data_IF_550328293349
#
_entry.id   IF_550328293349
#
_cell.length_a   1.000
_cell.length_b   1.000
_cell.length_c   1.000
_cell.angle_alpha   90.00
_cell.angle_beta   90.00
_cell.angle_gamma   90.00
#
_symmetry.space_group_name_H-M   'P 1'
#
loop_
_entity.id
_entity.type
_entity.pdbx_description
1 polymer ?
#
# COMPACT_ATOMS: atom_id res chain seq x y z
N UNK A 1 46.10 87.97 -26.94
CA UNK A 1 46.43 86.84 -27.06
C UNK A 1 45.95 86.03 -25.45
N UNK A 2 44.70 85.83 -25.10
CA UNK A 2 43.91 85.37 -23.99
C UNK A 2 44.41 83.81 -23.74
N UNK A 3 45.44 83.98 -22.92
CA UNK A 3 45.95 82.26 -22.90
C UNK A 3 44.60 81.32 -21.73
N UNK A 4 43.77 80.70 -22.07
CA UNK A 4 43.26 79.80 -20.95
C UNK A 4 43.74 78.90 -20.61
N UNK A 5 44.02 78.50 -19.16
CA UNK A 5 44.96 78.25 -18.85
C UNK A 5 43.54 76.86 -18.34
N UNK A 6 43.28 75.94 -18.61
CA UNK A 6 42.16 74.86 -18.05
C UNK A 6 42.98 74.30 -17.10
N UNK A 7 42.43 74.35 -16.06
CA UNK A 7 43.38 73.48 -14.32
C UNK A 7 43.03 72.35 -14.41
N UNK A 8 44.33 71.28 -14.27
CA UNK A 8 44.31 70.40 -14.23
C UNK A 8 42.96 69.10 -13.08
N UNK A 9 42.40 70.14 -11.99
CA UNK A 9 41.45 70.11 -11.54
C UNK A 9 40.15 69.52 -12.11
N UNK A 10 39.93 70.29 -12.96
CA UNK A 10 38.90 70.21 -14.15
C UNK A 10 39.02 68.99 -15.01
N UNK A 11 39.97 68.82 -15.54
CA UNK A 11 39.83 67.38 -16.25
C UNK A 11 39.74 66.28 -15.78
N UNK A 12 40.23 66.54 -14.18
CA UNK A 12 40.04 64.72 -13.45
C UNK A 12 38.19 64.93 -12.78
N UNK A 13 37.96 65.92 -12.38
CA UNK A 13 36.67 66.19 -12.13
C UNK A 13 35.33 65.30 -13.32
N UNK A 14 35.85 66.10 -14.89
CA UNK A 14 35.05 65.41 -15.90
C UNK A 14 35.41 63.51 -16.42
N UNK A 15 36.47 63.41 -15.97
CA UNK A 15 37.06 61.87 -16.06
C UNK A 15 36.01 61.02 -14.99
N UNK A 16 36.21 61.74 -13.51
CA UNK A 16 35.44 60.78 -12.86
C UNK A 16 33.55 60.39 -12.95
N UNK A 17 33.15 61.84 -13.62
CA UNK A 17 31.76 62.04 -14.37
C UNK A 17 31.81 61.10 -15.39
N UNK A 18 32.51 60.55 -16.30
CA UNK A 18 32.44 59.94 -17.27
C UNK A 18 32.39 58.58 -16.77
N UNK A 19 32.89 58.20 -15.87
CA UNK A 19 32.62 56.89 -15.45
C UNK A 19 32.67 56.71 -14.18
N UNK A 20 31.82 57.74 -13.69
CA UNK A 20 30.11 57.43 -13.28
C UNK A 20 29.06 57.14 -13.99
N UNK A 21 28.93 57.84 -15.08
CA UNK A 21 28.26 57.48 -16.06
C UNK A 21 28.30 56.33 -16.75
N UNK A 22 29.55 56.03 -17.34
CA UNK A 22 29.48 54.18 -17.88
C UNK A 22 29.13 53.17 -16.71
N UNK A 23 29.13 53.48 -15.46
CA UNK A 23 29.24 53.07 -14.49
C UNK A 23 27.73 52.32 -14.04
N UNK A 24 26.82 53.71 -13.96
CA UNK A 24 25.27 53.61 -13.99
C UNK A 24 24.88 52.97 -15.12
N UNK A 25 25.55 53.09 -16.44
CA UNK A 25 24.55 52.46 -17.66
C UNK A 25 24.85 50.73 -17.66
N UNK A 26 26.24 50.24 -17.21
CA UNK A 26 26.33 49.23 -17.16
C UNK A 26 25.40 48.06 -16.01
N UNK A 27 25.17 48.95 -14.81
CA UNK A 27 24.46 48.74 -13.82
C UNK A 27 23.35 48.44 -14.57
N UNK A 28 22.84 49.77 -15.43
CA UNK A 28 21.41 49.86 -16.02
C UNK A 28 21.24 48.46 -16.53
N UNK A 29 21.98 48.22 -17.56
CA UNK A 29 22.09 47.62 -18.56
C UNK A 29 22.11 45.80 -17.92
N UNK A 30 22.79 45.62 -16.64
CA UNK A 30 22.47 44.16 -16.24
C UNK A 30 21.08 44.25 -15.33
N UNK A 31 21.00 45.32 -14.98
CA UNK A 31 19.79 44.86 -14.38
C UNK A 31 17.92 45.20 -15.44
N UNK A 32 18.07 45.73 -16.50
CA UNK A 32 17.69 45.29 -17.43
C UNK A 32 17.79 43.94 -18.59
N UNK A 33 18.68 43.34 -18.12
CA UNK A 33 18.98 42.14 -18.34
C UNK A 33 17.59 41.35 -17.75
N UNK A 34 16.59 41.07 -18.90
CA UNK A 34 15.64 40.42 -18.79
C UNK A 34 15.92 39.05 -18.91
N UNK A 35 16.45 38.58 -16.96
CA UNK A 35 15.94 36.82 -17.50
C UNK A 35 14.95 36.67 -17.94
N UNK A 36 15.13 36.22 -19.39
CA UNK A 36 14.63 34.95 -19.67
C UNK A 36 14.35 33.78 -18.94
N UNK A 37 13.60 33.71 -17.94
CA UNK A 37 12.62 32.48 -17.70
C UNK A 37 12.52 31.78 -18.52
N UNK A 38 13.80 30.79 -18.51
CA UNK A 38 13.62 30.03 -19.59
C UNK A 38 11.99 29.00 -18.55
N UNK A 39 11.21 29.16 -19.44
CA UNK A 39 10.16 28.21 -18.89
C UNK A 39 10.42 27.37 -19.26
N UNK A 40 11.16 26.35 -18.36
CA UNK A 40 11.23 25.05 -18.29
C UNK A 40 10.15 24.29 -18.40
N UNK A 41 9.50 24.10 -19.57
CA UNK A 41 8.29 23.00 -19.71
C UNK A 41 8.34 21.96 -19.30
N UNK A 42 7.26 21.76 -18.20
CA UNK A 42 7.24 20.28 -17.06
C UNK A 42 7.85 19.22 -18.18
N UNK A 43 8.84 18.90 -18.07
CA UNK A 43 9.21 17.20 -18.48
C UNK A 43 8.27 16.21 -18.07
N UNK A 44 7.23 16.19 -18.87
CA UNK A 44 6.19 15.02 -18.54
C UNK A 44 6.79 13.81 -18.97
N UNK A 45 7.48 13.20 -18.20
CA UNK A 45 8.06 11.94 -17.69
C UNK A 45 6.89 10.99 -18.68
N UNK A 46 6.48 10.49 -19.82
CA UNK A 46 5.96 9.75 -20.09
C UNK A 46 6.53 8.14 -19.99
N UNK A 47 5.98 7.07 -19.27
CA UNK A 47 6.08 6.07 -19.04
C UNK A 47 6.25 5.55 -20.42
N UNK A 48 7.25 4.87 -20.84
CA UNK A 48 7.24 4.11 -22.25
C UNK A 48 6.69 3.04 -22.30
N UNK A 49 5.39 2.73 -22.84
CA UNK A 49 4.57 1.15 -23.19
C UNK A 49 5.05 0.70 -24.22
N UNK A 50 6.01 -0.50 -24.39
CA UNK A 50 6.24 -1.00 -25.62
C UNK A 50 5.06 -1.43 -26.36
N UNK A 51 5.24 -1.41 -27.44
CA UNK A 51 4.53 -2.20 -29.16
C UNK A 51 4.29 -3.48 -28.67
N UNK A 52 3.22 -4.16 -28.83
CA UNK A 52 3.05 -5.45 -29.27
C UNK A 52 1.78 -5.89 -29.45
N UNK A 53 1.48 -7.33 -30.26
CA UNK A 53 0.80 -7.66 -31.18
C UNK A 53 0.25 -8.63 -30.76
N UNK A 54 -0.63 -9.57 -31.64
CA UNK A 54 -1.18 -10.78 -30.90
C UNK A 54 -0.46 -11.76 -31.62
N UNK A 55 0.16 -11.76 -32.93
CA UNK A 55 1.09 -12.73 -33.32
C UNK A 55 2.60 -12.96 -32.50
N UNK A 56 2.69 -12.20 -31.83
CA UNK A 56 4.39 -12.00 -30.77
C UNK A 56 3.55 -12.47 -29.31
N UNK A 57 2.52 -12.17 -28.58
CA UNK A 57 2.12 -12.65 -27.44
C UNK A 57 1.90 -14.25 -27.92
N UNK A 58 1.41 -14.30 -28.98
CA UNK A 58 0.77 -16.14 -29.76
C UNK A 58 2.07 -16.78 -29.05
N UNK A 59 3.05 -16.44 -29.79
CA UNK A 59 4.22 -16.64 -29.81
C UNK A 59 4.64 -16.98 -28.34
N UNK A 60 4.93 -16.18 -27.63
CA UNK A 60 5.35 -15.95 -26.04
C UNK A 60 4.51 -17.18 -25.56
N UNK A 61 3.42 -17.11 -25.85
CA UNK A 61 2.71 -18.34 -24.83
C UNK A 61 2.64 -19.87 -25.04
N UNK A 62 2.48 -20.33 -26.71
CA UNK A 62 3.11 -21.70 -26.96
C UNK A 62 4.43 -21.47 -26.31
N UNK A 63 5.53 -20.94 -25.91
CA UNK A 63 6.64 -20.94 -25.61
C UNK A 63 6.49 -21.20 -23.78
N UNK A 64 5.68 -20.82 -23.56
CA UNK A 64 5.44 -20.56 -22.14
C UNK A 64 5.34 -22.24 -21.32
N UNK A 65 6.18 -22.15 -20.30
CA UNK A 65 6.02 -23.53 -19.70
C UNK A 65 4.93 -23.43 -18.52
N UNK A 66 4.29 -24.01 -18.84
CA UNK A 66 2.39 -24.38 -17.90
C UNK A 66 1.66 -25.48 -18.04
N UNK A 67 1.61 -25.59 -16.95
CA UNK A 67 0.44 -27.21 -17.15
C UNK A 67 -1.18 -26.83 -16.90
N UNK A 68 -0.75 -25.66 -17.04
CA UNK A 68 -2.62 -24.71 -17.49
C UNK A 68 -2.62 -24.85 -18.88
N UNK A 69 -4.25 -25.07 -19.38
CA UNK A 69 -4.24 -25.18 -21.24
C UNK A 69 -4.75 -23.77 -21.19
N UNK A 70 -3.70 -22.85 -21.78
CA UNK A 70 -3.76 -21.94 -22.35
C UNK A 70 -3.69 -21.24 -24.56
N UNK A 71 -4.72 -21.30 -24.61
CA UNK A 71 -4.40 -20.80 -25.98
C UNK A 71 -5.11 -19.59 -26.42
N UNK A 72 -4.29 -19.01 -26.87
CA UNK A 72 -4.75 -17.19 -27.47
C UNK A 72 -5.94 -17.32 -28.15
N UNK A 73 -7.04 -16.32 -27.87
CA UNK A 73 -8.13 -15.59 -28.50
C UNK A 73 -8.05 -14.44 -28.23
N UNK A 74 -8.72 -13.46 -29.11
CA UNK A 74 -8.80 -12.32 -29.05
C UNK A 74 -9.74 -11.90 -27.53
N UNK A 75 -10.26 -12.22 -27.18
CA UNK A 75 -10.89 -11.91 -25.81
C UNK A 75 -9.91 -12.09 -24.55
N UNK A 76 -8.70 -12.85 -24.87
CA UNK A 76 -7.68 -13.05 -23.60
C UNK A 76 -6.52 -12.06 -24.23
N UNK A 77 -6.47 -11.50 -25.33
CA UNK A 77 -5.49 -10.60 -26.33
C UNK A 77 -5.79 -9.06 -25.29
N UNK A 78 -7.40 -9.05 -25.92
CA UNK A 78 -8.08 -7.74 -25.18
C UNK A 78 -7.64 -7.70 -23.59
N UNK A 79 -7.74 -8.44 -22.86
CA UNK A 79 -7.53 -8.35 -21.46
C UNK A 79 -6.04 -8.10 -21.16
N UNK A 80 -5.08 -8.96 -21.96
CA UNK A 80 -3.99 -8.82 -21.82
C UNK A 80 -3.54 -7.38 -22.09
N UNK A 81 -3.85 -6.53 -23.44
CA UNK A 81 -3.74 -5.18 -23.36
C UNK A 81 -4.60 -4.44 -22.32
N UNK A 82 -5.51 -5.05 -21.75
CA UNK A 82 -5.76 -4.26 -20.31
C UNK A 82 -4.95 -3.54 -19.33
N UNK A 83 -4.70 -4.80 -19.20
CA UNK A 83 -3.77 -5.20 -17.77
C UNK A 83 -2.31 -4.29 -18.32
N UNK A 84 -2.00 -4.41 -19.39
CA UNK A 84 -0.57 -3.88 -19.57
C UNK A 84 -0.81 -2.35 -20.20
N UNK A 85 -1.50 -1.85 -20.88
CA UNK A 85 -1.91 -0.21 -21.71
C UNK A 85 -2.96 0.36 -20.56
N UNK A 86 -4.15 -0.17 -20.34
CA UNK A 86 -5.11 1.09 -19.67
C UNK A 86 -5.18 0.73 -18.35
N UNK A 87 -4.65 -0.30 -17.36
CA UNK A 87 -4.54 -0.66 -16.20
C UNK A 87 -3.25 -0.85 -15.32
N UNK A 88 -2.10 0.10 -16.05
CA UNK A 88 -0.86 -0.29 -15.74
C UNK A 88 -0.33 -0.43 -14.01
N UNK A 89 -1.17 0.88 -13.48
CA UNK A 89 -0.92 0.84 -12.23
C UNK A 89 -1.83 0.19 -11.21
N UNK A 90 -2.61 -0.90 -11.47
CA UNK A 90 -3.39 -1.90 -10.99
C UNK A 90 -2.07 -3.04 -10.82
N UNK A 91 -1.54 -3.43 -12.47
CA UNK A 91 -0.87 -4.50 -12.64
C UNK A 91 0.30 -3.97 -12.07
N UNK A 92 1.22 -3.11 -11.72
CA UNK A 92 2.46 -2.51 -11.29
C UNK A 92 2.14 -2.90 -9.65
N UNK A 93 0.72 -2.68 -9.03
CA UNK A 93 0.70 -2.65 -7.81
C UNK A 93 0.72 -4.27 -7.11
N UNK A 94 0.12 -4.95 -8.18
CA UNK A 94 -0.27 -6.43 -7.85
C UNK A 94 1.43 -7.14 -8.48
N UNK A 95 2.05 -6.52 -9.01
CA UNK A 95 3.81 -7.04 -8.80
C UNK A 95 4.50 -6.70 -7.98
N UNK A 96 4.18 -5.71 -6.82
CA UNK A 96 4.44 -5.61 -5.76
C UNK A 96 4.14 -5.85 -4.88
N UNK A 97 3.00 -7.07 -4.97
CA UNK A 97 2.73 -7.84 -3.63
C UNK A 97 2.70 -9.13 -3.78
N UNK A 98 3.35 -9.75 -5.14
CA UNK A 98 3.53 -11.01 -5.39
C UNK A 98 4.70 -11.69 -4.51
N UNK A 99 5.76 -11.11 -4.61
CA UNK A 99 7.13 -11.11 -4.05
C UNK A 99 6.83 -11.75 -2.30
N UNK A 100 5.34 -10.99 -1.28
CA UNK A 100 5.31 -11.46 -0.55
C UNK A 100 4.07 -12.60 -0.32
N UNK A 101 3.02 -12.62 -1.46
CA UNK A 101 2.96 -13.81 -1.20
C UNK A 101 2.59 -15.07 -2.18
N UNK A 102 3.47 -14.99 -2.88
CA UNK A 102 4.03 -16.13 -4.07
C UNK A 102 3.96 -17.35 -3.31
N UNK A 103 5.47 -17.05 -2.72
CA UNK A 103 5.84 -18.32 -2.11
C UNK A 103 5.15 -19.24 -0.88
N UNK A 104 4.08 -18.27 -0.32
CA UNK A 104 2.77 -19.26 0.49
C UNK A 104 1.97 -20.38 -0.64
N UNK A 105 1.68 -18.99 -1.75
CA UNK A 105 0.76 -20.05 -2.52
C UNK A 105 1.46 -21.38 -3.50
N UNK A 106 2.45 -21.24 -3.45
CA UNK A 106 3.11 -22.06 -4.22
C UNK A 106 3.60 -23.41 -3.11
N UNK A 107 3.95 -22.99 -2.22
CA UNK A 107 4.05 -24.00 -1.24
C UNK A 107 2.93 -25.04 -0.99
N UNK A 108 1.53 -24.13 -1.17
CA UNK A 108 0.36 -24.87 -0.55
C UNK A 108 0.13 -25.57 -1.86
N UNK A 109 0.07 -25.14 -3.26
CA UNK A 109 0.08 -25.58 -4.06
C UNK A 109 0.64 -26.72 -4.36
N UNK A 110 2.00 -26.59 -4.48
CA UNK A 110 2.92 -27.88 -4.05
C UNK A 110 2.55 -29.42 -3.47
N UNK A 111 2.12 -28.82 -2.08
CA UNK A 111 1.78 -29.64 -0.51
C UNK A 111 0.40 -30.64 -1.19
N UNK A 112 -0.36 -29.53 -2.03
CA UNK A 112 -1.86 -30.76 -2.81
C UNK A 112 -1.18 -30.98 -4.63
N UNK A 113 -0.47 -31.24 -4.59
CA UNK A 113 0.10 -31.75 -6.01
C UNK A 113 -0.82 -30.75 -7.27
N UNK A 114 -1.03 -29.46 -7.03
CA UNK A 114 -1.58 -28.52 -7.88
C UNK A 114 -0.87 -27.81 -9.21
N UNK A 115 -1.30 -27.33 -10.58
CA UNK A 115 -0.30 -26.25 -10.85
C UNK A 115 0.03 -24.94 -10.22
N UNK A 116 1.41 -25.26 -10.50
CA UNK A 116 1.83 -23.68 -9.77
C UNK A 116 0.78 -22.58 -10.29
N UNK A 117 1.01 -22.51 -11.36
CA UNK A 117 0.03 -20.99 -12.40
C UNK A 117 -1.20 -20.90 -11.76
N UNK A 118 -1.84 -21.94 -11.30
CA UNK A 118 -2.93 -21.61 -10.01
C UNK A 118 -3.09 -20.43 -8.84
N UNK A 119 -1.70 -19.75 -8.35
CA UNK A 119 -1.37 -18.73 -7.79
C UNK A 119 -1.77 -17.64 -8.68
N UNK A 120 -1.92 -17.67 -10.07
CA UNK A 120 -2.68 -16.21 -10.47
C UNK A 120 -3.67 -15.55 -10.02
N UNK A 121 -4.61 -16.75 -9.75
CA UNK A 121 -6.34 -16.78 -9.50
C UNK A 121 -6.19 -15.92 -8.38
N UNK A 122 -5.66 -15.69 -7.51
CA UNK A 122 -5.66 -14.22 -6.31
C UNK A 122 -5.60 -13.62 -6.67
N UNK A 123 -4.92 -13.22 -7.86
CA UNK A 123 -4.62 -11.48 -8.43
C UNK A 123 -6.31 -11.12 -9.23
N UNK A 124 -7.10 -12.75 -9.52
CA UNK A 124 -8.29 -12.30 -9.88
C UNK A 124 -8.99 -11.51 -9.16
N UNK A 125 -8.91 -12.45 -7.62
CA UNK A 125 -10.02 -12.34 -7.18
C UNK A 125 -9.69 -11.29 -5.90
N UNK A 126 -8.62 -11.27 -5.77
CA UNK A 126 -8.54 -9.55 -4.79
C UNK A 126 -7.55 -8.80 -5.04
N UNK A 127 -6.59 -8.62 -6.23
CA UNK A 127 -5.63 -7.78 -6.36
C UNK A 127 -4.63 -8.38 -5.39
N UNK A 128 -4.20 -9.43 -4.52
CA UNK A 128 -3.33 -9.97 -3.78
C UNK A 128 -3.84 -8.81 -2.50
N UNK A 129 -4.83 -8.84 -2.26
CA UNK A 129 -5.16 -7.95 -0.74
C UNK A 129 -5.83 -8.65 0.06
N UNK A 130 -5.47 -9.35 1.11
CA UNK A 130 -5.74 -9.96 2.36
C UNK A 130 -7.03 -10.12 3.07
N UNK A 131 -7.15 -7.98 3.29
CA UNK A 131 -8.54 -7.55 3.59
C UNK A 131 -9.59 -7.34 2.63
N UNK A 132 -9.27 -7.82 1.58
CA UNK A 132 -10.24 -7.75 0.27
C UNK A 132 -11.84 -8.19 0.53
N UNK A 133 -13.24 -7.22 0.79
CA UNK A 133 -14.16 -7.32 1.21
C UNK A 133 -15.00 -7.54 -0.02
N UNK A 134 -15.83 -8.17 -0.72
CA UNK A 134 -16.61 -8.02 -1.80
C UNK A 134 -18.21 -7.62 -0.98
N UNK A 135 -19.38 -7.14 -1.71
CA UNK A 135 -20.49 -6.87 -1.61
C UNK A 135 -21.27 -7.92 -1.15
N UNK A 136 -21.03 -8.93 -1.50
CA UNK A 136 -21.58 -10.23 -1.32
C UNK A 136 -20.84 -11.14 0.36
N UNK A 137 -19.93 -10.37 0.52
CA UNK A 137 -19.46 -10.94 2.08
C UNK A 137 -18.53 -12.07 1.72
N UNK A 138 -17.70 -12.02 0.38
CA UNK A 138 -16.97 -13.49 -0.07
C UNK A 138 -15.62 -12.21 0.18
N UNK A 139 -14.15 -12.86 1.08
CA UNK A 139 -13.34 -12.36 2.14
C UNK A 139 -12.22 -12.90 1.67
N UNK A 140 -10.81 -12.21 1.91
CA UNK A 140 -9.71 -12.67 1.89
C UNK A 140 -8.97 -12.71 0.49
N UNK A 141 -7.41 -12.94 0.11
CA UNK A 141 -6.70 -12.96 -1.20
C UNK A 141 -7.47 -14.12 -1.91
N UNK A 142 -8.20 -15.14 -1.29
CA UNK A 142 -9.04 -16.09 -2.41
C UNK A 142 -10.42 -15.87 -2.48
N UNK A 143 -11.03 -14.47 -1.87
CA UNK A 143 -12.67 -14.08 -1.95
C UNK A 143 -13.35 -15.75 -0.95
N UNK A 144 -12.81 -16.23 0.05
CA UNK A 144 -13.95 -17.41 0.44
C UNK A 144 -15.70 -16.61 0.88
N UNK A 145 -15.96 -17.14 0.19
CA UNK A 145 -17.80 -16.86 1.04
C UNK A 145 -17.32 -17.74 2.01
N UNK A 146 -18.46 -17.04 3.39
CA UNK A 146 -18.47 -17.88 4.26
C UNK A 146 -18.93 -19.29 4.61
N UNK A 147 -19.96 -19.38 4.24
CA UNK A 147 -20.18 -21.01 3.77
C UNK A 147 -19.22 -21.77 3.47
N UNK A 148 -18.57 -21.90 2.00
CA UNK A 148 -17.21 -22.23 1.59
C UNK A 148 -16.23 -22.15 2.37
N UNK A 149 -15.80 -20.94 2.93
CA UNK A 149 -14.68 -21.18 3.88
C UNK A 149 -14.68 -21.65 4.96
N UNK A 150 -15.54 -21.90 5.99
CA UNK A 150 -15.89 -23.00 6.73
C UNK A 150 -15.91 -24.44 6.70
N UNK A 151 -16.36 -24.48 5.22
CA UNK A 151 -16.25 -26.02 5.22
C UNK A 151 -14.87 -26.61 4.39
N UNK A 152 -13.95 -25.73 3.92
CA UNK A 152 -12.26 -25.75 4.33
C UNK A 152 -11.37 -25.16 5.98
N UNK A 153 -12.23 -25.54 6.64
CA UNK A 153 -12.11 -24.95 8.30
C UNK A 153 -11.60 -23.81 8.10
N UNK A 154 -11.92 -22.31 7.50
CA UNK A 154 -11.79 -21.20 7.46
C UNK A 154 -12.64 -20.69 8.40
N UNK A 155 -12.67 -20.88 9.85
CA UNK A 155 -13.47 -20.58 10.48
C UNK A 155 -13.48 -18.79 11.18
N UNK A 156 -14.22 -18.36 11.46
CA UNK A 156 -14.36 -17.27 11.80
C UNK A 156 -15.44 -16.89 13.06
N UNK A 157 -14.89 -15.54 13.91
CA UNK A 157 -16.04 -15.23 14.76
C UNK A 157 -15.48 -13.10 14.50
N UNK A 158 -16.32 -13.01 15.77
CA UNK A 158 -16.15 -11.36 15.58
C UNK A 158 -14.68 -10.49 15.85
N UNK A 159 -13.56 -11.16 16.18
CA UNK A 159 -12.53 -11.18 16.52
C UNK A 159 -11.37 -11.18 15.88
N UNK A 160 -11.53 -12.73 14.52
CA UNK A 160 -10.82 -13.42 13.90
C UNK A 160 -11.47 -13.91 12.75
N UNK A 161 -10.91 -13.87 11.78
CA UNK A 161 -11.77 -14.11 10.28
C UNK A 161 -10.46 -15.15 9.25
N UNK A 162 -10.47 -16.47 9.90
CA UNK A 162 -9.39 -17.08 8.77
C UNK A 162 -9.49 -17.10 7.35
N UNK A 163 -10.52 -16.59 6.33
CA UNK A 163 -10.27 -16.27 5.47
C UNK A 163 -9.23 -15.50 4.76
N UNK A 164 -9.20 -14.51 5.98
CA UNK A 164 -7.92 -13.70 5.53
C UNK A 164 -6.94 -13.67 5.93
N UNK A 165 -6.88 -15.48 6.76
CA UNK A 165 -4.95 -15.65 6.94
C UNK A 165 -4.43 -15.95 5.32
N UNK A 166 -3.58 -15.77 5.12
CA UNK A 166 -3.23 -15.55 3.56
C UNK A 166 -2.55 -17.41 3.55
N UNK A 167 -1.88 -18.18 4.62
CA UNK A 167 -1.07 -20.18 4.69
C UNK A 167 -2.55 -20.33 4.65
N UNK A 168 -3.45 -20.16 5.71
CA UNK A 168 -4.66 -21.25 5.79
C UNK A 168 -5.75 -21.14 4.92
N UNK A 169 -5.91 -19.86 3.98
CA UNK A 169 -6.82 -19.66 2.92
C UNK A 169 -6.48 -20.50 2.16
N UNK A 170 -4.97 -20.43 1.39
CA UNK A 170 -4.32 -21.04 0.47
C UNK A 170 -4.49 -22.20 0.63
N UNK A 171 -4.15 -22.93 1.52
CA UNK A 171 -3.97 -24.55 1.62
C UNK A 171 -5.83 -24.69 1.29
N UNK A 172 -6.82 -23.83 2.06
CA UNK A 172 -8.29 -24.44 1.76
C UNK A 172 -8.58 -24.03 0.21
N UNK A 173 -7.87 -23.18 -0.60
CA UNK A 173 -8.32 -22.85 -2.04
C UNK A 173 -7.30 -23.82 -2.53
N UNK A 174 -6.27 -24.37 -2.42
CA UNK A 174 -6.12 -25.65 -3.10
C UNK A 174 -6.93 -26.73 -3.01
N UNK A 175 -7.11 -27.12 -2.05
CA UNK A 175 -8.43 -27.98 -1.54
C UNK A 175 -9.70 -28.02 -2.31
N UNK A 176 -9.86 -26.64 -2.46
CA UNK A 176 -11.11 -26.11 -2.99
C UNK A 176 -11.13 -26.58 -4.24
N UNK A 177 -10.25 -26.19 -4.98
CA UNK A 177 -9.88 -26.29 -6.78
C UNK A 177 -9.71 -27.46 -6.66
N UNK A 178 -8.59 -28.24 -6.01
CA UNK A 178 -8.41 -29.85 -6.14
C UNK A 178 -9.68 -30.65 -6.20
N UNK A 179 -10.87 -29.99 -5.28
CA UNK A 179 -12.15 -30.54 -5.95
C UNK A 179 -12.94 -30.50 -6.76
N UNK A 180 -12.85 -29.25 -7.43
CA UNK A 180 -13.64 -28.99 -8.31
C UNK A 180 -12.82 -29.73 -9.52
N UNK A 181 -11.78 -29.68 -9.89
CA UNK A 181 -10.96 -30.46 -10.69
C UNK A 181 -11.19 -31.78 -10.43
N UNK A 182 -11.28 -32.40 -10.17
CA UNK A 182 -11.93 -34.01 -9.84
C UNK A 182 -13.09 -34.01 -10.72
N UNK A 183 -13.89 -32.99 -10.08
CA UNK A 183 -15.41 -33.04 -10.27
C UNK A 183 -16.06 -32.99 -12.21
N UNK A 184 -14.64 -32.16 -12.60
CA UNK A 184 -14.84 -31.48 -13.99
C UNK A 184 -14.23 -32.43 -15.31
N UNK A 185 -12.59 -32.56 -14.35
CA UNK A 185 -11.71 -33.00 -15.37
C UNK A 185 -11.07 -31.92 -16.29
N UNK A 186 -11.33 -30.56 -15.93
CA UNK A 186 -10.63 -29.51 -16.88
C UNK A 186 -10.59 -28.40 -15.69
N UNK A 187 -9.36 -27.86 -16.28
CA UNK A 187 -9.45 -26.64 -15.26
C UNK A 187 -10.00 -25.28 -15.31
N UNK A 188 -10.57 -24.99 -16.87
CA UNK A 188 -10.98 -23.97 -17.36
C UNK A 188 -12.55 -24.02 -16.68
N UNK A 189 -13.29 -25.31 -16.42
CA UNK A 189 -14.23 -25.43 -15.91
C UNK A 189 -14.14 -25.72 -14.58
N UNK A 190 -12.79 -25.91 -13.63
CA UNK A 190 -13.12 -25.86 -12.47
C UNK A 190 -12.67 -24.13 -11.70
N UNK A 191 -12.26 -23.05 -12.21
CA UNK A 191 -11.72 -22.03 -12.33
C UNK A 191 -13.35 -21.54 -12.72
N UNK A 192 -14.08 -22.06 -13.71
CA UNK A 192 -15.67 -21.13 -13.29
C UNK A 192 -16.12 -21.95 -12.49
N UNK A 193 -15.97 -22.94 -11.94
CA UNK A 193 -17.15 -23.22 -10.76
C UNK A 193 -16.31 -22.62 -9.48
N UNK A 194 -15.26 -22.30 -9.40
CA UNK A 194 -14.70 -21.19 -8.25
C UNK A 194 -15.54 -20.47 -8.34
N UNK A 195 -15.47 -19.76 -9.15
CA UNK A 195 -16.74 -17.93 -9.33
C UNK A 195 -17.70 -18.09 -8.97
N UNK A 196 -18.68 -18.94 -10.04
CA UNK A 196 -20.10 -18.89 -10.52
C UNK A 196 -20.76 -20.34 -9.21
N UNK A 197 -19.84 -21.18 -8.62
CA UNK A 197 -20.07 -22.37 -8.45
C UNK A 197 -20.54 -23.70 -8.52
N UNK A 198 -20.16 -24.84 -9.00
CA UNK A 198 -19.87 -25.81 -9.29
C UNK A 198 -21.50 -25.94 -10.25
N UNK A 199 -22.80 -26.04 -9.61
CA UNK A 199 -24.17 -26.12 -9.72
C UNK A 199 -24.22 -25.18 -10.93
N UNK A 200 -23.97 -23.77 -11.00
CA UNK A 200 -24.21 -23.43 -12.64
C UNK A 200 -23.11 -23.97 -13.51
N UNK A 201 -22.08 -24.22 -13.58
CA UNK A 201 -20.95 -25.43 -14.57
C UNK A 201 -21.48 -26.46 -14.81
N UNK A 202 -22.79 -27.12 -14.01
CA UNK A 202 -23.09 -28.64 -14.41
C UNK A 202 -24.46 -28.12 -15.00
N UNK A 203 -25.20 -26.91 -14.96
CA UNK A 203 -26.43 -26.48 -15.35
C UNK A 203 -25.80 -25.68 -17.12
N UNK A 204 -24.80 -24.91 -17.34
CA UNK A 204 -24.19 -24.75 -18.58
C UNK A 204 -23.86 -26.31 -19.39
N UNK A 205 -23.41 -27.07 -18.85
CA UNK A 205 -23.21 -28.26 -19.46
C UNK A 205 -24.28 -29.09 -19.90
N UNK A 206 -25.11 -29.10 -19.02
CA UNK A 206 -26.50 -29.26 -19.45
C UNK A 206 -27.22 -28.90 -20.50
N UNK A 207 -27.10 -27.57 -20.73
CA UNK A 207 -27.74 -26.65 -21.82
C UNK A 207 -26.91 -26.31 -23.11
N UNK A 208 -25.67 -26.93 -22.68
CA UNK A 208 -24.69 -26.79 -24.18
C UNK A 208 -25.06 -27.99 -25.07
N UNK A 209 -25.65 -28.80 -24.68
CA UNK A 209 -25.88 -30.07 -24.90
C UNK A 209 -24.51 -31.02 -24.85
N UNK A 210 -24.41 -30.89 -23.55
CA UNK A 210 -22.97 -31.84 -22.68
C UNK A 210 -21.74 -31.84 -23.33
N UNK A 211 -21.52 -30.02 -23.51
CA UNK A 211 -19.90 -29.88 -24.01
C UNK A 211 -19.33 -29.64 -22.42
N UNK A 212 -18.19 -30.14 -22.27
CA UNK A 212 -17.07 -30.54 -21.55
C UNK A 212 -15.64 -29.50 -21.53
N UNK A 213 -16.20 -28.43 -22.21
CA UNK A 213 -14.96 -27.28 -22.51
C UNK A 213 -15.39 -26.20 -22.18
N UNK A 214 -14.35 -25.01 -21.80
CA UNK A 214 -15.16 -23.71 -21.02
C UNK A 214 -15.34 -22.92 -22.15
N UNK A 215 -14.96 -23.18 -23.62
CA UNK A 215 -15.09 -22.20 -24.74
C UNK A 215 -16.65 -23.24 -24.93
N UNK A 216 -16.72 -24.12 -24.91
CA UNK A 216 -18.13 -25.10 -25.17
C UNK A 216 -19.06 -25.00 -24.27
N UNK A 217 -18.90 -24.16 -23.27
CA UNK A 217 -20.39 -23.49 -22.48
C UNK A 217 -19.98 -22.16 -22.07
N UNK A 218 -19.39 -21.37 -22.91
CA UNK A 218 -18.89 -20.22 -22.32
C UNK A 218 -20.57 -19.40 -22.12
N UNK A 219 -21.13 -19.58 -23.64
CA UNK A 219 -22.42 -18.76 -23.90
C UNK A 219 -23.65 -19.40 -22.86
N UNK A 220 -23.53 -20.29 -22.12
CA UNK A 220 -24.45 -20.62 -20.96
C UNK A 220 -23.80 -20.88 -19.87
N UNK A 221 -22.86 -20.03 -19.45
CA UNK A 221 -22.16 -19.20 -18.06
C UNK A 221 -22.79 -17.93 -17.72
N UNK A 222 -22.89 -17.19 -16.57
CA UNK A 222 -23.20 -16.42 -15.99
C UNK A 222 -22.04 -14.99 -16.91
N UNK A 223 -22.72 -14.25 -16.96
CA UNK A 223 -21.75 -13.19 -17.70
C UNK A 223 -20.97 -12.87 -17.29
N UNK A 224 -20.41 -12.68 -15.91
CA UNK A 224 -19.41 -12.15 -14.85
C UNK A 224 -18.28 -13.62 -15.44
N UNK A 225 -18.82 -15.36 -15.15
CA UNK A 225 -17.91 -15.96 -15.16
C UNK A 225 -17.44 -16.32 -16.79
N UNK A 226 -17.97 -15.63 -17.51
CA UNK A 226 -17.38 -15.57 -18.97
C UNK A 226 -15.63 -14.83 -18.92
N UNK A 227 -15.56 -13.58 -18.14
CA UNK A 227 -14.45 -13.02 -18.49
C UNK A 227 -13.40 -13.39 -17.34
N UNK A 228 -13.85 -14.16 -16.30
CA UNK A 228 -12.87 -14.62 -15.42
C UNK A 228 -12.02 -15.25 -15.87
N UNK A 229 -11.94 -16.72 -16.61
CA UNK A 229 -10.81 -17.73 -16.88
C UNK A 229 -10.46 -17.07 -17.53
N UNK A 230 -10.53 -15.67 -19.17
CA UNK A 230 -9.66 -15.26 -20.24
C UNK A 230 -8.65 -14.02 -19.33
N UNK A 231 -9.62 -13.77 -17.84
CA UNK A 231 -8.70 -12.64 -17.18
C UNK A 231 -7.82 -13.37 -16.57
N UNK A 232 -7.82 -14.62 -16.02
CA UNK A 232 -6.72 -15.45 -15.39
C UNK A 232 -5.70 -15.81 -16.60
N UNK A 233 -5.98 -16.30 -17.45
CA UNK A 233 -4.56 -16.42 -18.61
C UNK A 233 -3.78 -15.54 -18.78
N UNK A 234 -4.96 -14.48 -18.95
CA UNK A 234 -4.18 -13.06 -19.46
C UNK A 234 -3.40 -12.30 -18.36
N UNK A 235 -3.33 -12.91 -17.16
CA UNK A 235 -2.42 -12.69 -15.98
C UNK A 235 -1.67 -13.31 -15.71
N UNK A 236 -1.70 -14.83 -16.55
CA UNK A 236 -0.83 -15.49 -16.46
C UNK A 236 0.41 -14.95 -17.50
N UNK A 237 0.20 -14.75 -18.10
CA UNK A 237 0.83 -14.21 -19.48
C UNK A 237 1.66 -12.73 -19.02
N UNK A 238 1.16 -11.70 -18.45
CA UNK A 238 1.20 -10.51 -18.28
C UNK A 238 2.12 -10.65 -16.49
N UNK A 239 2.07 -11.36 -15.66
CA UNK A 239 3.18 -11.75 -14.61
C UNK A 239 4.45 -12.53 -15.11
N UNK A 240 4.30 -13.61 -16.27
CA UNK A 240 5.80 -13.79 -16.91
C UNK A 240 6.31 -13.20 -17.51
N UNK A 241 5.58 -11.55 -18.65
CA UNK A 241 5.94 -11.14 -19.44
C UNK A 241 5.85 -9.60 -18.99
N UNK A 242 6.32 -9.51 -17.59
CA UNK A 242 5.78 -7.95 -16.95
C UNK A 242 7.34 -7.13 -17.61
N UNK A 243 8.56 -7.27 -17.77
CA UNK A 243 9.66 -6.59 -17.81
C UNK A 243 9.48 -6.52 -19.26
N UNK A 244 8.67 -7.12 -20.55
CA UNK A 244 8.66 -7.05 -21.91
C UNK A 244 8.01 -6.17 -21.48
N UNK A 245 6.89 -5.75 -21.29
CA UNK A 245 5.79 -4.69 -20.92
C UNK A 245 5.96 -3.34 -20.11
N UNK A 246 7.33 -3.27 -20.10
CA UNK A 246 7.92 -2.18 -18.86
C UNK A 246 7.07 -2.26 -17.91
N UNK A 247 6.85 -2.93 -16.99
CA UNK A 247 6.06 -3.10 -15.69
C UNK A 247 7.32 -3.50 -14.59
N UNK A 248 7.83 -2.58 -14.87
CA UNK A 248 8.95 -2.43 -13.71
C UNK A 248 8.49 -1.67 -12.53
N UNK A 249 8.95 -2.13 -11.22
CA UNK A 249 8.94 -1.50 -9.99
C UNK A 249 10.09 -0.36 -9.92
N UNK A 250 9.64 0.81 -9.81
CA UNK A 250 10.57 1.75 -9.52
C UNK A 250 11.03 1.18 -7.94
N UNK A 251 9.72 1.25 -6.65
CA UNK A 251 10.33 0.71 -6.00
C UNK A 251 9.85 -0.52 -5.21
N UNK A 252 10.65 -1.49 -5.38
CA UNK A 252 10.20 -2.74 -4.96
C UNK A 252 9.59 -2.84 -3.51
N UNK A 253 8.50 -3.36 -2.83
CA UNK A 253 8.26 -4.00 -1.48
C UNK A 253 8.78 -5.28 -1.31
N UNK A 254 9.43 -4.84 0.04
CA UNK A 254 10.10 -6.34 0.15
C UNK A 254 9.41 -7.13 1.44
N UNK A 255 9.48 -8.04 1.29
CA UNK A 255 8.26 -9.22 2.51
C UNK A 255 9.05 -8.72 3.95
N UNK A 256 8.10 -8.56 4.70
CA UNK A 256 8.80 -8.96 6.01
C UNK A 256 8.85 -10.58 6.82
N UNK A 257 10.38 -10.25 6.84
CA UNK A 257 10.53 -11.59 7.28
C UNK A 257 10.02 -12.22 8.39
N UNK A 258 9.18 -13.33 8.69
CA UNK A 258 8.65 -13.36 9.99
C UNK A 258 8.63 -15.08 10.63
N UNK A 259 8.64 -14.89 12.15
CA UNK A 259 8.21 -16.30 12.60
C UNK A 259 7.23 -16.41 13.39
N UNK A 260 6.58 -17.62 13.47
CA UNK A 260 5.06 -17.68 14.08
C UNK A 260 6.01 -18.27 15.83
N UNK A 261 5.15 -17.06 16.06
CA UNK A 261 5.06 -17.61 17.87
C UNK A 261 3.51 -18.15 18.29
N UNK A 262 4.02 -19.32 19.01
CA UNK A 262 2.59 -19.81 19.33
C UNK A 262 2.43 -19.19 21.36
N UNK A 263 0.93 -18.70 21.66
CA UNK A 263 0.65 -18.35 22.87
C UNK A 263 -0.12 -19.18 23.10
N UNK A 264 -0.25 -19.78 24.12
CA UNK A 264 -1.71 -20.46 24.87
C UNK A 264 -2.62 -19.59 25.72
N UNK A 265 -2.98 -18.45 25.59
CA UNK A 265 -3.76 -17.67 26.19
C UNK A 265 -4.29 -16.68 24.85
N UNK A 266 -5.08 -15.68 25.52
CA UNK A 266 -5.79 -14.77 25.18
C UNK A 266 -4.34 -13.59 24.74
N UNK A 267 -4.60 -12.91 23.54
CA UNK A 267 -3.33 -11.98 23.56
C UNK A 267 -4.01 -10.90 23.13
N UNK A 268 -3.02 -9.70 23.32
CA UNK A 268 -3.54 -8.29 22.92
C UNK A 268 -2.63 -7.76 21.68
N UNK A 269 -2.41 -7.46 20.85
CA UNK A 269 -1.45 -7.40 20.08
C UNK A 269 -0.66 -5.80 19.89
N UNK A 270 -1.41 -4.94 20.81
CA UNK A 270 -1.08 -3.35 21.09
C UNK A 270 -0.61 -3.85 22.47
N UNK A 271 -0.64 -4.69 22.97
CA UNK A 271 0.75 -4.88 24.49
C UNK A 271 1.59 -5.30 23.76
N UNK A 272 1.26 -6.54 22.65
CA UNK A 272 2.68 -7.18 22.37
C UNK A 272 3.08 -6.56 21.35
N UNK A 273 2.85 -5.18 20.74
CA UNK A 273 3.45 -3.99 20.22
C UNK A 273 3.90 -3.19 20.92
N UNK A 274 3.68 -3.20 21.69
CA UNK A 274 4.62 -2.12 23.02
C UNK A 274 5.06 -2.71 23.64
N UNK A 275 5.70 -3.60 23.97
CA UNK A 275 6.51 -4.15 25.18
C UNK A 275 7.21 -5.03 24.16
N UNK A 276 7.36 -6.11 22.89
CA UNK A 276 8.24 -6.15 21.92
C UNK A 276 8.94 -4.69 21.00
N UNK A 277 8.23 -3.34 21.27
CA UNK A 277 8.88 -2.42 19.92
C UNK A 277 8.77 -3.13 19.03
N UNK A 278 7.99 -3.80 18.64
CA UNK A 278 7.10 -3.81 17.25
C UNK A 278 6.21 -2.77 16.29
N UNK A 279 6.34 -2.47 15.75
CA UNK A 279 5.21 -1.68 15.19
C UNK A 279 3.96 -2.08 14.93
N UNK A 280 2.75 -1.58 15.52
CA UNK A 280 1.54 -2.22 15.64
C UNK A 280 0.98 -2.42 13.90
N UNK A 281 1.33 -1.43 13.15
CA UNK A 281 0.67 -2.07 11.53
C UNK A 281 1.80 -2.50 10.96
N UNK A 282 2.96 -2.97 11.56
CA UNK A 282 3.75 -4.68 11.02
C UNK A 282 2.72 -5.97 11.53
N UNK A 283 2.63 -6.14 12.92
CA UNK A 283 1.58 -6.59 13.21
C UNK A 283 0.62 -6.89 12.32
N UNK A 284 -0.35 -6.12 12.32
CA UNK A 284 -1.54 -6.32 11.89
C UNK A 284 -1.65 -6.13 10.45
N UNK A 285 0.11 -6.03 9.54
CA UNK A 285 0.29 -6.64 8.07
C UNK A 285 0.65 -8.28 8.13
N UNK A 286 1.06 -8.49 9.21
CA UNK A 286 1.59 -9.74 8.99
C UNK A 286 0.37 -10.87 9.51
N UNK A 287 -0.59 -10.59 10.51
CA UNK A 287 -1.81 -11.37 10.71
C UNK A 287 -2.95 -10.42 10.49
N UNK A 288 -3.46 -10.70 8.89
CA UNK A 288 -4.53 -10.21 8.73
C UNK A 288 -5.98 -10.84 8.97
N UNK A 289 -5.94 -11.73 9.10
CA UNK A 289 -7.01 -12.40 9.95
C UNK A 289 -7.58 -11.50 11.57
N UNK A 290 -6.69 -11.24 12.49
CA UNK A 290 -6.84 -10.65 13.56
C UNK A 290 -7.85 -9.26 13.33
N UNK A 291 -9.28 -9.00 13.52
CA UNK A 291 -9.59 -7.51 13.38
C UNK A 291 -9.95 -6.68 14.32
N UNK A 292 -9.58 -7.08 15.59
CA UNK A 292 -10.09 -6.40 16.92
C UNK A 292 -8.58 -6.46 17.41
N UNK A 293 -7.37 -6.43 16.82
CA UNK A 293 -6.07 -7.05 17.77
C UNK A 293 -6.13 -7.70 18.49
N UNK A 294 -7.47 -8.68 19.26
CA UNK A 294 -7.23 -9.39 19.68
C UNK A 294 -7.22 -10.95 19.33
N UNK A 295 -6.55 -11.56 19.60
CA UNK A 295 -6.49 -13.30 19.38
C UNK A 295 -6.86 -13.90 20.53
N UNK A 296 -8.54 -14.58 20.24
CA UNK A 296 -8.86 -15.39 21.45
C UNK A 296 -7.86 -16.53 21.82
N UNK A 297 -8.07 -17.78 22.71
CA UNK A 297 -8.17 -18.96 23.21
C UNK A 297 -9.05 -19.85 21.91
N UNK A 298 -8.33 -20.37 20.93
CA UNK A 298 -8.94 -21.06 19.76
C UNK A 298 -7.70 -22.41 19.30
N UNK A 299 -8.03 -23.07 19.55
CA UNK A 299 -7.76 -24.51 18.80
C UNK A 299 -6.83 -24.05 17.62
N UNK A 300 -7.26 -23.39 16.64
CA UNK A 300 -7.07 -23.40 15.34
C UNK A 300 -5.77 -22.00 15.40
N UNK A 301 -5.90 -20.67 16.05
CA UNK A 301 -5.64 -19.92 15.81
C UNK A 301 -4.66 -19.28 17.30
N UNK A 302 -3.48 -19.77 17.53
CA UNK A 302 -2.79 -19.87 18.75
C UNK A 302 -1.06 -19.12 18.27
N UNK A 303 -1.17 -18.66 16.49
CA UNK A 303 0.17 -18.38 16.50
C UNK A 303 0.02 -17.00 15.94
N UNK A 304 1.23 -16.35 16.52
CA UNK A 304 0.62 -14.91 15.83
C UNK A 304 2.74 -14.55 14.77
N UNK A 305 2.42 -14.25 13.92
CA UNK A 305 3.39 -13.69 12.90
C UNK A 305 3.77 -12.74 13.28
N UNK A 306 5.32 -12.64 13.90
CA UNK A 306 5.96 -11.30 14.60
C UNK A 306 7.48 -11.47 13.38
N UNK A 307 7.95 -9.59 13.11
CA UNK A 307 8.91 -9.87 12.25
C UNK A 307 10.40 -10.71 13.13
N UNK A 308 10.85 -11.65 12.09
CA UNK A 308 12.31 -12.27 12.31
C UNK A 308 12.67 -11.75 13.14
N UNK A 309 13.36 -10.58 13.02
CA UNK A 309 14.18 -9.87 13.87
C UNK A 309 13.70 -9.58 15.82
N UNK A 310 12.84 -9.48 15.81
CA UNK A 310 12.62 -9.92 17.24
C UNK A 310 11.68 -11.03 18.11
N UNK A 311 11.64 -11.93 17.02
CA UNK A 311 11.23 -13.38 17.22
C UNK A 311 12.04 -13.88 18.34
N UNK A 312 13.28 -14.19 18.04
CA UNK A 312 14.17 -14.64 19.15
C UNK A 312 13.98 -13.83 20.68
N UNK A 313 13.77 -12.86 20.56
CA UNK A 313 13.51 -12.00 21.75
C UNK A 313 12.47 -12.15 22.81
N UNK A 314 11.18 -12.47 21.77
CA UNK A 314 10.30 -13.13 22.38
C UNK A 314 10.39 -14.22 22.72
N UNK A 315 10.84 -15.30 22.36
CA UNK A 315 11.00 -16.43 22.87
C UNK A 315 11.40 -16.68 23.84
N UNK A 316 12.52 -16.05 24.10
CA UNK A 316 13.51 -16.26 25.28
C UNK A 316 13.29 -15.35 26.33
N UNK A 317 11.91 -14.38 26.25
CA UNK A 317 11.44 -13.62 27.09
C UNK A 317 9.90 -14.51 27.70
N UNK A 318 9.48 -15.33 27.06
CA UNK A 318 8.03 -16.23 26.65
C UNK A 318 7.17 -15.91 27.69
N UNK A 319 7.93 -16.58 28.90
CA UNK A 319 6.93 -16.67 30.25
C UNK A 319 6.63 -15.00 30.60
N UNK A 320 7.60 -13.82 30.74
CA UNK A 320 7.51 -12.69 31.26
C UNK A 320 6.41 -11.77 30.03
N UNK A 321 6.81 -12.35 28.35
CA UNK A 321 5.66 -11.79 27.67
C UNK A 321 4.26 -12.59 27.78
N UNK A 322 4.19 -13.47 28.24
CA UNK A 322 2.81 -14.41 28.47
C UNK A 322 2.04 -13.42 29.15
N UNK A 323 2.53 -13.26 30.47
CA UNK A 323 1.72 -12.33 31.74
C UNK A 323 1.18 -11.01 31.08
N UNK A 324 2.64 -10.27 30.31
CA UNK A 324 1.92 -9.00 30.32
C UNK A 324 1.65 -8.68 28.89
N UNK A 325 1.10 -9.88 27.62
CA UNK A 325 0.06 -9.61 26.44
C UNK A 325 -0.86 -9.71 26.83
N UNK A 326 -1.04 -10.63 28.24
CA UNK A 326 -2.79 -10.98 28.46
C UNK A 326 -3.90 -10.51 28.88
N UNK A 327 -4.90 -10.68 27.90
CA UNK A 327 -6.34 -9.07 27.63
C UNK A 327 -6.69 -9.18 28.91
N UNK A 328 -6.56 -8.31 29.31
CA UNK A 328 -7.35 -7.90 30.88
C UNK A 328 -8.85 -8.29 30.70
N UNK A 329 -9.93 -8.53 30.99
CA UNK A 329 -10.89 -8.35 31.27
C UNK A 329 -11.72 -7.11 31.03
N UNK A 330 -11.27 -6.16 31.47
CA UNK A 330 -11.52 -4.69 31.27
C UNK A 330 -11.44 -4.00 29.97
N UNK A 331 -10.22 -4.80 29.48
CA UNK A 331 -9.58 -4.15 27.99
C UNK A 331 -10.03 -5.35 27.14
N UNK A 332 -10.63 -6.64 27.16
CA UNK A 332 -11.61 -7.17 26.50
C UNK A 332 -13.04 -6.51 26.14
N UNK A 333 -13.63 -5.99 27.67
CA UNK A 333 -14.89 -5.23 27.29
C UNK A 333 -15.08 -3.74 26.48
N UNK A 334 -14.17 -3.11 26.90
CA UNK A 334 -13.59 -2.13 25.74
C UNK A 334 -13.44 -2.07 24.70
N UNK A 335 -12.13 -3.50 24.32
CA UNK A 335 -12.04 -3.31 22.49
C UNK A 335 -13.37 -4.14 22.18
N UNK A 336 -14.60 -5.19 22.91
CA UNK A 336 -15.33 -5.47 22.46
C UNK A 336 -16.50 -4.25 22.25
N UNK A 337 -16.70 -3.42 23.09
CA UNK A 337 -17.72 -2.23 23.15
C UNK A 337 -17.26 -1.35 21.90
N UNK A 338 -16.36 -0.79 21.48
CA UNK A 338 -15.24 0.09 20.59
C UNK A 338 -15.93 -0.66 19.17
N UNK A 339 -15.68 -1.93 18.48
CA UNK A 339 -16.52 -2.75 18.04
C UNK A 339 -18.22 -3.01 17.53
N UNK A 340 -18.77 -3.06 18.74
CA UNK A 340 -20.31 -2.88 18.69
C UNK A 340 -20.35 -1.26 18.13
N UNK A 341 -19.50 -0.14 18.44
CA UNK A 341 -20.08 1.01 18.60
C UNK A 341 -19.81 1.26 16.47
N UNK A 342 -18.52 0.22 16.30
CA UNK A 342 -18.55 0.76 14.47
C UNK A 342 -19.51 -0.29 13.86
N UNK A 343 -19.85 -1.38 14.38
CA UNK A 343 -21.08 -2.21 13.47
C UNK A 343 -22.56 -1.45 13.68
N UNK A 344 -22.28 -0.54 14.56
CA UNK A 344 -23.81 -0.13 14.59
C UNK A 344 -23.94 1.16 13.88
N UNK A 345 -23.52 1.73 12.88
CA UNK A 345 -23.00 2.92 11.80
C UNK A 345 -23.66 2.65 10.92
N UNK A 346 -24.83 1.75 10.75
CA UNK A 346 -25.58 1.09 9.72
C UNK A 346 -26.72 1.11 9.43
N UNK A 347 -27.13 2.68 10.30
CA UNK A 347 -28.69 2.69 9.84
C UNK A 347 -28.56 4.04 10.34
N UNK A 348 -29.09 5.16 9.73
CA UNK A 348 -29.31 6.92 10.29
C UNK A 348 -30.93 6.51 11.07
N UNK A 349 -30.43 6.78 12.25
CA UNK A 349 -31.75 7.35 13.02
C UNK A 349 -31.10 8.71 13.71
N UNK A 350 -32.10 9.94 13.13
CA UNK A 350 -31.65 11.30 13.26
C UNK A 350 -31.54 11.39 14.59
N UNK A 351 -30.04 11.51 15.52
CA UNK A 351 -30.58 12.09 17.01
C UNK A 351 -28.91 12.72 17.26
N UNK A 352 -29.65 14.09 17.40
CA UNK A 352 -28.92 15.13 17.27
C UNK A 352 -27.70 15.14 18.55
N UNK A 353 -26.16 14.61 18.09
CA UNK A 353 -25.47 15.01 19.16
C UNK A 353 -24.15 16.34 19.05
N UNK A 354 -24.49 17.16 19.54
CA UNK A 354 -24.19 18.39 19.76
C UNK A 354 -22.38 17.84 19.68
N UNK A 355 -21.72 18.59 18.96
CA UNK A 355 -20.21 17.77 18.68
C UNK A 355 -19.42 19.68 18.68
N UNK A 356 -19.32 19.43 20.41
CA UNK A 356 -18.87 20.73 21.34
C UNK A 356 -17.26 21.11 20.45
N UNK A 357 -18.11 22.24 18.94
CA UNK A 357 -17.06 22.84 18.19
C UNK A 357 -16.09 23.72 19.41
N UNK A 358 -14.89 23.41 19.68
CA UNK A 358 -13.96 24.64 20.86
C UNK A 358 -14.31 25.90 20.29
N UNK A 359 -14.67 27.19 21.54
CA UNK A 359 -15.71 27.89 21.02
C UNK A 359 -14.07 29.31 21.12
N UNK A 360 -12.85 28.81 21.23
CA UNK A 360 -11.67 29.63 20.84
C UNK A 360 -10.72 29.49 19.55
N UNK A 361 -10.89 28.72 18.72
CA UNK A 361 -9.81 28.34 17.66
C UNK A 361 -10.15 29.16 16.26
N UNK A 362 -9.30 29.64 15.66
CA UNK A 362 -9.42 30.36 14.15
C UNK A 362 -9.53 29.15 13.60
N UNK A 363 -11.07 29.40 12.72
CA UNK A 363 -11.35 28.55 11.58
C UNK A 363 -10.63 29.14 10.30
N UNK A 364 -9.80 28.04 9.58
CA UNK A 364 -9.35 28.18 8.56
C UNK A 364 -10.57 27.46 7.41
N UNK A 365 -10.77 27.94 6.43
CA UNK A 365 -11.60 27.23 5.37
C UNK A 365 -10.14 26.27 3.99
N UNK A 366 -10.22 25.28 4.39
CA UNK A 366 -9.14 24.62 3.26
C UNK A 366 -10.05 23.78 1.39
N UNK A 367 -9.23 24.26 0.71
CA UNK A 367 -10.13 23.84 -0.69
C UNK A 367 -8.94 22.74 -0.83
N UNK A 368 -9.16 21.70 -0.95
CA UNK A 368 -8.44 20.33 -1.78
C UNK A 368 -8.55 20.35 -3.04
N UNK A 369 -7.07 20.21 -3.23
CA UNK A 369 -6.42 20.49 -4.87
C UNK A 369 -5.75 18.69 -4.86
N UNK A 370 -5.50 18.80 -6.10
CA UNK A 370 -5.39 17.79 -6.88
C UNK A 370 -4.03 17.04 -6.03
N UNK A 371 -4.21 15.74 -5.74
CA UNK A 371 -3.13 15.08 -5.09
C UNK A 371 -2.90 14.87 -3.79
N UNK A 372 -4.16 16.23 -2.89
CA UNK A 372 -4.13 16.34 -1.99
C UNK A 372 -5.40 14.80 -0.79
N UNK A 373 -4.60 14.59 0.12
CA UNK A 373 -5.19 13.39 0.78
C UNK A 373 -5.28 14.00 2.73
N UNK A 374 -6.27 13.46 3.43
CA UNK A 374 -6.35 14.13 4.58
C UNK A 374 -5.72 13.87 5.58
N UNK A 375 -4.37 13.21 5.28
CA UNK A 375 -2.82 13.27 6.23
C UNK A 375 -2.42 14.28 6.02
N UNK A 376 -1.89 14.26 4.76
CA UNK A 376 -1.13 15.57 4.54
C UNK A 376 -1.64 16.53 4.64
N UNK A 377 -3.02 17.26 4.68
CA UNK A 377 -3.38 18.57 4.96
C UNK A 377 -3.69 18.64 6.75
N UNK A 378 -3.94 17.39 7.78
CA UNK A 378 -3.96 16.97 8.93
C UNK A 378 -2.47 17.39 9.20
N UNK A 379 -1.40 17.23 8.64
CA UNK A 379 -0.25 17.34 8.96
C UNK A 379 0.07 18.79 8.89
N UNK A 380 0.29 19.31 7.90
CA UNK A 380 0.20 21.02 7.18
C UNK A 380 -0.29 21.92 8.18
N UNK A 381 -1.21 21.37 8.74
CA UNK A 381 -2.27 22.31 9.55
C UNK A 381 -1.90 21.90 11.49
N UNK A 382 -1.07 20.74 11.64
CA UNK A 382 -0.92 20.64 13.40
C UNK A 382 -2.29 20.21 13.61
N UNK A 383 -2.67 19.35 13.04
CA UNK A 383 -3.99 18.62 13.38
C UNK A 383 -4.04 16.97 12.95
N UNK A 384 -5.16 16.31 13.54
CA UNK A 384 -5.31 14.68 13.38
C UNK A 384 -5.89 14.60 11.52
N UNK A 385 -6.42 13.63 11.13
CA UNK A 385 -7.38 13.34 10.12
C UNK A 385 -8.58 12.99 10.75
N UNK A 386 -8.58 12.67 12.14
CA UNK A 386 -10.08 12.36 13.18
C UNK A 386 -10.52 13.83 13.32
N UNK A 387 -9.50 14.53 13.85
CA UNK A 387 -10.23 16.29 14.03
C UNK A 387 -10.97 16.79 12.83
N UNK A 388 -10.19 16.49 11.33
CA UNK A 388 -10.84 17.16 9.90
C UNK A 388 -12.13 16.71 10.22
N UNK A 389 -12.33 14.86 9.98
CA UNK A 389 -13.42 14.40 9.72
C UNK A 389 -14.40 14.44 10.40
N UNK A 390 -14.07 14.78 11.91
CA UNK A 390 -14.74 15.30 12.76
C UNK A 390 -15.64 16.73 12.28
N UNK A 391 -15.26 17.62 11.87
CA UNK A 391 -15.10 19.18 11.93
C UNK A 391 -15.71 19.17 10.94
N UNK A 392 -15.67 18.04 9.91
CA UNK A 392 -16.78 18.17 8.78
C UNK A 392 -17.70 17.16 8.10
N UNK A 393 -17.98 16.11 8.88
CA UNK A 393 -18.79 15.20 9.08
C UNK A 393 -18.81 14.23 8.21
N UNK A 394 -16.89 14.04 8.04
CA UNK A 394 -16.58 13.01 6.88
C UNK A 394 -16.75 11.57 7.63
N UNK A 395 -17.46 10.99 6.81
CA UNK A 395 -17.83 9.33 7.03
C UNK A 395 -16.46 8.17 6.84
N UNK A 396 -15.56 8.77 5.28
CA UNK A 396 -14.58 7.99 5.12
C UNK A 396 -13.29 8.93 5.04
N UNK A 397 -12.63 8.90 4.86
CA UNK A 397 -10.93 9.14 4.09
C UNK A 397 -11.03 9.60 2.56
N UNK A 398 -12.07 9.71 1.89
CA UNK A 398 -12.19 10.73 0.55
C UNK A 398 -12.50 11.79 0.69
N UNK A 399 -11.75 12.48 -0.23
CA UNK A 399 -12.27 13.94 -0.52
C UNK A 399 -12.25 14.48 -1.70
N UNK A 400 -12.63 15.21 -2.78
CA UNK A 400 -12.82 15.66 -3.72
C UNK A 400 -12.01 16.89 -4.14
N UNK A 401 -11.64 17.17 -5.26
CA UNK A 401 -10.64 18.21 -5.39
C UNK A 401 -11.92 19.29 -5.59
N UNK A 402 -11.42 20.53 -4.73
CA UNK A 402 -12.47 21.79 -4.79
C UNK A 402 -12.90 21.61 -3.62
N UNK A 403 -13.41 20.10 -2.74
CA UNK A 403 -13.94 20.16 -1.52
C UNK A 403 -13.22 21.34 -0.33
N UNK A 404 -14.27 21.85 0.21
CA UNK A 404 -14.16 23.16 0.87
C UNK A 404 -13.92 21.72 2.23
N UNK A 405 -12.98 22.33 3.45
CA UNK A 405 -12.75 21.67 4.93
C UNK A 405 -12.48 22.70 5.99
N UNK A 406 -13.38 22.43 6.52
CA UNK A 406 -13.18 23.01 8.02
C UNK A 406 -12.17 22.88 8.64
N UNK A 407 -10.89 23.66 9.01
CA UNK A 407 -9.60 22.83 9.69
C UNK A 407 -9.77 24.28 11.27
N UNK A 408 -9.48 23.60 12.07
CA UNK A 408 -9.55 24.44 13.46
C UNK A 408 -8.00 24.46 13.95
N UNK A 409 -7.37 25.54 13.77
CA UNK A 409 -6.03 25.70 14.42
C UNK A 409 -5.89 25.72 16.13
N UNK A 410 -5.72 24.65 16.54
CA UNK A 410 -5.10 24.72 18.62
C UNK A 410 -4.30 25.98 18.89
N UNK A 411 -5.23 27.05 19.61
CA UNK A 411 -4.50 28.28 20.02
C UNK A 411 -4.05 27.91 21.30
N UNK A 412 -2.69 28.13 21.61
CA UNK A 412 -2.36 27.90 23.17
C UNK A 412 -1.60 26.90 23.38
N UNK A 413 -0.19 27.14 23.71
CA UNK A 413 0.84 27.05 24.29
C UNK A 413 1.16 25.40 25.08
N UNK A 414 1.82 24.95 24.59
CA UNK A 414 1.74 23.04 24.93
C UNK A 414 2.77 23.96 26.62
N UNK A 415 1.80 23.37 27.53
CA UNK A 415 2.15 23.29 28.88
C UNK A 415 3.13 22.08 28.69
N UNK A 416 4.63 22.53 28.95
CA UNK A 416 6.00 21.86 29.11
C UNK A 416 5.65 21.23 31.12
N UNK A 417 5.05 20.60 31.24
CA UNK A 417 5.23 19.69 32.37
C UNK A 417 4.89 18.31 32.15
N UNK A 418 5.39 17.10 31.23
CA UNK A 418 5.41 16.36 31.64
C UNK A 418 6.24 15.73 30.42
N UNK A 419 7.55 15.70 30.81
CA UNK A 419 8.85 15.33 29.96
C UNK A 419 9.74 16.12 30.78
N UNK A 420 10.30 16.21 31.89
CA UNK A 420 11.34 15.80 32.16
C UNK A 420 11.68 14.38 32.54
N UNK A 421 12.92 13.94 31.71
CA UNK A 421 13.88 13.09 31.88
C UNK A 421 15.02 13.25 30.60
N UNK A 422 15.48 13.79 30.56
CA UNK A 422 17.21 13.80 30.17
C UNK A 422 17.57 13.43 28.79
N UNK A 423 18.01 13.72 27.93
CA UNK A 423 19.19 14.06 27.84
C UNK A 423 19.07 15.17 26.44
N UNK A 424 19.28 16.53 26.98
CA UNK A 424 19.80 17.09 25.87
C UNK A 424 21.55 16.58 24.89
N UNK A 425 21.24 16.32 24.10
CA UNK A 425 22.27 16.21 22.98
C UNK A 425 22.13 17.03 22.25
N UNK A 426 23.58 17.79 21.93
CA UNK A 426 23.69 18.92 20.79
C UNK A 426 24.06 18.08 19.54
N UNK A 427 22.75 18.50 18.71
CA UNK A 427 22.80 18.38 17.36
C UNK A 427 23.23 19.03 16.49
N UNK A 428 24.45 18.97 16.65
CA UNK A 428 26.01 19.50 16.06
C UNK A 428 26.58 18.65 15.18
N UNK A 429 26.57 17.88 14.48
CA UNK A 429 27.90 16.40 13.94
C UNK A 429 27.07 15.36 13.95
N UNK A 430 25.42 14.92 14.01
CA UNK A 430 25.01 13.24 14.33
C UNK A 430 25.22 12.75 12.83
N UNK A 431 26.52 11.82 12.88
CA UNK A 431 26.43 10.86 11.92
C UNK A 431 25.71 9.34 11.77
N UNK A 432 24.94 8.86 10.69
CA UNK A 432 24.56 7.52 11.02
C UNK A 432 25.41 6.48 9.91
N UNK A 433 25.71 5.24 10.25
CA UNK A 433 26.00 4.35 9.28
C UNK A 433 24.77 3.50 8.62
N UNK A 434 24.50 3.21 7.26
CA UNK A 434 23.60 2.62 6.67
C UNK A 434 23.59 1.34 6.79
N UNK A 435 22.77 0.27 7.73
CA UNK A 435 22.89 -0.95 7.81
C UNK A 435 22.38 -1.42 6.65
N UNK A 436 22.44 -3.09 6.31
CA UNK A 436 21.93 -3.69 5.59
C UNK A 436 19.94 -3.65 5.79
N UNK A 437 19.74 -3.42 4.38
CA UNK A 437 18.02 -3.55 4.57
C UNK A 437 17.58 -1.60 5.24
N UNK A 438 18.17 -0.94 5.45
CA UNK A 438 18.11 0.51 5.96
C UNK A 438 17.72 1.57 4.56
N UNK A 439 16.28 2.09 4.40
CA UNK A 439 16.05 3.46 3.83
C UNK A 439 16.07 4.92 4.08
N UNK A 440 16.62 5.74 3.52
CA UNK A 440 15.91 7.56 4.10
C UNK A 440 15.17 7.84 4.59
N UNK A 441 14.06 7.05 4.18
CA UNK A 441 13.05 7.14 5.02
C UNK A 441 12.61 6.04 6.92
N UNK A 442 13.57 5.06 6.46
CA UNK A 442 13.42 4.09 7.86
C UNK A 442 14.62 4.74 8.58
N UNK A 443 15.72 5.78 8.00
CA UNK A 443 17.29 6.44 8.90
C UNK A 443 15.96 7.78 9.49
N UNK A 444 15.38 7.98 8.54
CA UNK A 444 14.54 9.48 9.11
C UNK A 444 13.83 9.54 9.93
N UNK A 445 12.75 8.03 10.23
CA UNK A 445 12.20 7.73 11.33
C UNK A 445 13.02 7.48 12.71
N UNK A 446 14.07 6.56 12.48
CA UNK A 446 15.28 6.55 13.77
C UNK A 446 15.33 8.10 14.32
N UNK A 447 15.64 9.18 13.63
CA UNK A 447 16.21 10.37 14.34
C UNK A 447 14.84 11.33 13.81
N UNK A 448 13.86 11.44 15.50
CA UNK A 448 12.68 11.91 15.38
C UNK A 448 13.16 13.56 15.01
N UNK A 449 12.50 13.80 14.12
CA UNK A 449 12.24 15.54 13.37
C UNK A 449 13.64 15.87 12.34
N UNK A 450 14.46 14.83 11.79
CA UNK A 450 14.97 14.69 10.32
C UNK A 450 14.14 14.48 9.68
N UNK A 451 13.61 14.97 8.75
CA UNK A 451 13.08 14.25 7.13
C UNK A 451 14.02 13.62 5.74
N UNK A 452 13.88 13.27 5.25
CA UNK A 452 14.68 13.07 4.09
C UNK A 452 15.21 13.95 3.33
N UNK A 453 14.61 14.78 2.99
CA UNK A 453 15.14 16.09 1.85
C UNK A 453 16.24 16.92 3.31
N UNK A 454 16.02 16.65 4.58
CA UNK A 454 17.38 17.27 4.77
C UNK A 454 18.62 16.28 5.06
N UNK A 455 18.11 14.96 5.40
CA UNK A 455 19.22 13.74 4.74
C UNK A 455 19.55 14.20 3.29
N UNK A 456 19.26 13.90 2.73
CA UNK A 456 19.96 14.49 1.27
C UNK A 456 20.46 15.24 0.95
N UNK A 457 20.12 16.65 1.60
CA UNK A 457 20.02 17.95 1.55
C UNK A 457 21.80 18.17 2.32
N UNK A 458 22.01 17.28 3.03
CA UNK A 458 23.31 17.01 4.54
C UNK A 458 24.32 16.43 3.75
N UNK A 459 24.32 15.39 2.92
CA UNK A 459 24.79 14.49 1.88
C UNK A 459 24.76 14.92 0.66
N UNK A 460 25.10 15.61 0.12
CA UNK A 460 24.55 15.93 -1.18
C UNK A 460 23.73 14.76 -2.09
N UNK A 461 22.73 14.03 -2.08
CA UNK A 461 22.28 13.06 -2.35
C UNK A 461 21.16 13.24 -3.80
N UNK A 462 21.49 13.18 -4.75
CA UNK A 462 20.09 13.61 -5.78
C UNK A 462 19.44 12.28 -5.84
N UNK A 463 18.84 11.24 -5.26
CA UNK A 463 18.43 9.98 -5.22
C UNK A 463 18.04 9.28 -3.88
N UNK A 464 17.51 8.71 -3.88
CA UNK A 464 16.85 7.86 -2.51
C UNK A 464 17.76 6.90 -2.35
N UNK A 465 18.83 6.06 -3.58
CA UNK A 465 19.84 5.32 -3.00
C UNK A 465 20.75 5.42 -2.39
N UNK A 466 20.75 4.81 -1.04
CA UNK A 466 22.31 4.66 -0.12
C UNK A 466 22.48 2.92 0.12
N UNK A 467 23.56 3.14 0.17
CA UNK A 467 24.42 2.22 0.41
C UNK A 467 24.65 1.23 1.63
N UNK A 468 24.44 0.05 2.41
CA UNK A 468 24.99 -0.35 3.55
C UNK A 468 26.51 -0.39 3.86
N UNK A 469 26.98 0.36 4.55
CA UNK A 469 28.16 1.11 5.01
C UNK A 469 28.18 2.56 4.83
N UNK A 470 27.36 2.82 4.22
CA UNK A 470 27.53 4.41 4.19
C UNK A 470 27.42 5.17 5.10
N UNK A 471 28.16 6.43 5.43
CA UNK A 471 28.21 7.06 6.61
C UNK A 471 27.18 8.42 5.89
N UNK A 472 26.20 8.47 6.43
CA UNK A 472 25.28 9.73 6.20
C UNK A 472 25.22 10.95 7.89
N UNK A 473 25.54 12.20 7.65
CA UNK A 473 25.13 13.01 8.52
C UNK A 473 23.79 12.87 8.05
N UNK A 474 23.02 13.31 9.54
CA UNK A 474 21.54 13.55 10.20
C UNK A 474 21.40 14.27 10.85
N UNK A 475 22.39 15.47 11.34
CA UNK A 475 22.08 16.34 11.96
C UNK A 475 23.02 17.90 12.12
#
# INVERSE_FOLDING_TARGET
MKNLSISLTSIFFLLILSQKEALSQELFEINNATIEEETIAPIYHFEHIPDFNYNEVAKKIQAMDTDMPFELNERIFSFINYFVVRNREYTKMVIQRKDVFFPMFEQALLDHEMPEDIKYLSIIESGLNPKAKSRVGALGLWQFMPATGKMYGLDYNKDVDLRMDPELSSDAAAKYLKSLYRMFGNWELALAAYNCGPGNVRKAIRRSGGKKTFWGVYDYLPKETRSYVPQFQAMMYVMRYAEDHNLILEQPTYPIAYEKIKFNQELDLEQLAAISGICIEDLEYLNPAVQNRMIPVSNQFMAVNVPKSKAGFITENKEEFSDAVRLTSERSVALRTNSIATANISKPAAAATTSQVPSNQDKITYVVRSGDVLGTIAQKHGTTVTNIKNWNNLSSNTIKVGQKLAIYKKGGSFDSNLANNNSTLDNANQFYTVQPGDSLWIISKKFNGVTIEQIKKLNNLNSNQIKPGQKLKIG
#
